data_IF_802011907330
#
_entry.id   IF_802011907330
#
_cell.length_a   1.000
_cell.length_b   1.000
_cell.length_c   1.000
_cell.angle_alpha   90.00
_cell.angle_beta   90.00
_cell.angle_gamma   90.00
#
_symmetry.space_group_name_H-M   'P 1'
#
loop_
_entity.id
_entity.type
_entity.pdbx_description
1 polymer ?
#
# COMPACT_ATOMS: atom_id res chain seq x y z
N UNK A 1 21.04 1.76 -14.03
CA UNK A 1 21.08 1.03 -13.15
C UNK A 1 21.55 -0.56 -13.07
N UNK A 2 22.04 -0.77 -11.16
CA UNK A 2 22.14 -2.09 -10.79
C UNK A 2 21.81 -2.52 -10.32
N UNK A 3 20.90 -3.82 -10.59
CA UNK A 3 19.79 -4.44 -9.70
C UNK A 3 20.73 -5.30 -8.68
N UNK A 4 20.18 -5.04 -6.95
CA UNK A 4 20.58 -5.33 -5.86
C UNK A 4 19.96 -6.90 -5.54
N UNK A 5 18.48 -6.75 -5.97
CA UNK A 5 17.80 -7.62 -5.64
C UNK A 5 16.41 -7.67 -6.12
N UNK A 6 16.09 -8.81 -6.90
CA UNK A 6 14.81 -8.74 -7.58
C UNK A 6 13.97 -9.47 -6.71
N UNK A 7 12.49 -8.98 -6.55
CA UNK A 7 11.39 -10.11 -6.33
C UNK A 7 9.71 -9.80 -6.86
N UNK A 8 9.62 -11.53 -7.19
CA UNK A 8 8.87 -11.40 -8.19
C UNK A 8 7.34 -11.21 -7.22
N UNK A 9 6.19 -10.40 -7.00
CA UNK A 9 5.63 -9.63 -6.45
C UNK A 9 4.30 -10.13 -6.70
N UNK A 10 3.35 -10.69 -6.12
CA UNK A 10 2.03 -11.40 -6.83
C UNK A 10 1.02 -10.65 -5.85
N UNK A 11 0.04 -9.75 -6.86
CA UNK A 11 -1.11 -9.41 -6.53
C UNK A 11 -1.94 -10.29 -6.61
N UNK A 12 -3.25 -10.88 -5.49
CA UNK A 12 -4.37 -11.71 -5.22
C UNK A 12 -5.54 -10.81 -5.28
N UNK A 13 -6.52 -11.44 -5.60
CA UNK A 13 -7.91 -11.08 -4.79
C UNK A 13 -8.13 -12.37 -3.89
N UNK A 14 -8.38 -12.04 -2.65
CA UNK A 14 -9.12 -13.31 -2.07
C UNK A 14 -10.15 -13.04 -1.28
N UNK A 15 -10.71 -14.11 -1.02
CA UNK A 15 -11.63 -14.01 0.10
C UNK A 15 -11.77 -14.61 1.27
N UNK A 16 -12.28 -14.10 2.18
CA UNK A 16 -12.73 -14.70 3.65
C UNK A 16 -13.40 -15.50 4.30
N UNK A 17 -13.23 -16.43 4.76
CA UNK A 17 -14.58 -17.35 5.55
C UNK A 17 -15.84 -16.56 5.65
N UNK A 18 -15.94 -15.12 6.38
CA UNK A 18 -16.09 -14.44 6.53
C UNK A 18 -17.20 -13.77 5.35
N UNK A 19 -16.48 -13.82 3.97
CA UNK A 19 -17.13 -13.95 2.63
C UNK A 19 -16.60 -11.85 2.37
N UNK A 20 -15.78 -11.07 2.84
CA UNK A 20 -15.05 -10.24 2.44
C UNK A 20 -14.24 -10.88 1.79
N UNK A 21 -14.11 -9.30 0.69
CA UNK A 21 -13.10 -9.50 -0.32
C UNK A 21 -11.89 -8.43 -0.21
N UNK A 22 -10.71 -9.24 -0.34
CA UNK A 22 -9.24 -8.92 -0.05
C UNK A 22 -8.01 -8.93 -1.07
N UNK A 23 -7.60 -7.66 -0.93
CA UNK A 23 -6.09 -7.73 -1.90
C UNK A 23 -5.15 -8.37 -0.91
N UNK A 24 -4.23 -9.21 -1.38
CA UNK A 24 -3.33 -9.83 -0.70
C UNK A 24 -1.63 -9.70 -1.64
N UNK A 25 -0.48 -9.40 -1.21
CA UNK A 25 0.66 -8.70 -1.86
C UNK A 25 2.03 -10.03 -1.50
N UNK A 26 1.27 -11.17 -2.35
CA UNK A 26 2.37 -12.11 -1.55
C UNK A 26 3.83 -12.10 -2.00
N UNK A 27 5.17 -11.93 -1.38
CA UNK A 27 6.53 -12.05 -1.31
C UNK A 27 6.98 -13.19 -0.87
N UNK A 28 6.67 -14.34 -0.56
CA UNK A 28 7.09 -15.75 -0.75
C UNK A 28 6.07 -16.52 -0.02
N UNK A 29 6.48 -18.08 -0.47
CA UNK A 29 5.07 -19.10 0.97
C UNK A 29 5.34 -18.73 2.35
N UNK A 30 3.86 -18.42 2.73
CA UNK A 30 4.32 -18.01 4.15
C UNK A 30 4.31 -16.68 4.48
N UNK A 31 4.99 -15.97 3.91
CA UNK A 31 5.01 -14.65 3.69
C UNK A 31 4.21 -12.93 2.46
N UNK A 32 3.45 -12.76 3.00
CA UNK A 32 2.53 -11.72 2.47
C UNK A 32 1.96 -10.80 3.04
N UNK A 33 1.29 -10.11 2.58
CA UNK A 33 0.69 -8.53 3.04
C UNK A 33 -1.06 -9.01 2.55
N UNK A 34 -1.51 -8.54 3.33
CA UNK A 34 -3.13 -8.77 3.46
C UNK A 34 -4.01 -7.56 3.88
N UNK A 35 -4.99 -7.04 2.85
CA UNK A 35 -5.61 -6.12 2.89
C UNK A 35 -6.18 -6.09 4.29
N UNK A 36 -6.57 -4.62 4.99
CA UNK A 36 -7.15 -4.69 6.20
C UNK A 36 -8.65 -4.81 5.97
N UNK A 37 -9.09 -5.87 6.36
CA UNK A 37 -10.73 -6.34 6.63
C UNK A 37 -11.50 -5.14 6.80
N UNK A 38 -12.25 -4.76 5.99
CA UNK A 38 -13.01 -3.20 6.40
C UNK A 38 -14.25 -4.36 7.06
N UNK A 39 -14.93 -5.33 7.37
CA UNK A 39 -16.12 -5.64 7.65
C UNK A 39 -15.76 -6.04 9.28
N UNK A 40 -14.22 -5.85 9.52
CA UNK A 40 -14.24 -6.70 10.69
C UNK A 40 -14.48 -5.50 11.84
N UNK A 41 -14.90 -6.15 12.67
CA UNK A 41 -15.17 -5.07 13.71
C UNK A 41 -14.74 -5.10 15.34
N UNK A 42 -13.42 -4.45 14.73
CA UNK A 42 -11.74 -3.96 15.34
C UNK A 42 -11.85 -2.34 15.03
N UNK A 43 -10.96 -1.69 16.15
CA UNK A 43 -10.25 -0.47 15.96
C UNK A 43 -9.85 -0.59 14.74
N UNK A 44 -9.04 -1.00 14.05
CA UNK A 44 -8.45 -0.87 12.65
C UNK A 44 -9.60 -1.34 11.54
N UNK A 45 -10.42 -2.24 11.69
CA UNK A 45 -11.27 -2.36 10.94
C UNK A 45 -12.31 -1.01 10.55
N UNK A 46 -12.75 -0.66 11.40
CA UNK A 46 -13.43 0.77 12.03
C UNK A 46 -12.69 1.89 11.11
N UNK A 47 -11.44 1.82 11.67
CA UNK A 47 -11.15 3.36 11.35
C UNK A 47 -10.49 3.19 9.76
N UNK A 48 -9.79 1.95 8.79
CA UNK A 48 -10.19 1.50 7.58
C UNK A 48 -11.59 2.32 6.96
N UNK A 49 -12.40 1.51 7.64
CA UNK A 49 -14.05 2.09 6.92
C UNK A 49 -14.10 3.15 6.55
N UNK A 50 -13.78 4.37 7.71
CA UNK A 50 -13.82 5.64 7.74
C UNK A 50 -12.87 6.34 6.69
N UNK A 51 -11.62 5.63 6.87
CA UNK A 51 -10.57 6.03 5.95
C UNK A 51 -10.75 5.91 4.23
N UNK A 52 -11.56 4.83 4.20
CA UNK A 52 -12.22 4.05 2.38
C UNK A 52 -13.49 5.01 2.06
N UNK A 53 -14.04 5.92 3.21
CA UNK A 53 -14.85 6.24 2.86
C UNK A 53 -14.32 7.68 2.21
N UNK A 54 -13.34 8.95 2.64
CA UNK A 54 -13.27 10.13 2.37
C UNK A 54 -11.35 9.25 1.29
N UNK A 55 -11.00 8.20 1.37
CA UNK A 55 -9.96 8.23 0.26
C UNK A 55 -10.43 6.76 -0.13
N UNK A 56 -11.32 6.36 -1.14
CA UNK A 56 -11.66 5.15 -1.85
C UNK A 56 -10.28 4.55 -2.42
N UNK A 57 -8.87 4.89 -2.50
CA UNK A 57 -7.76 4.57 -3.12
C UNK A 57 -6.86 4.27 -1.85
N UNK A 58 -6.83 4.64 -0.66
CA UNK A 58 -6.08 3.80 0.69
C UNK A 58 -6.25 2.72 0.41
N UNK A 59 -4.96 1.91 0.57
CA UNK A 59 -5.05 0.37 1.15
C UNK A 59 -4.14 0.44 2.29
N UNK A 60 -4.26 -0.40 3.07
CA UNK A 60 -3.70 -1.12 4.89
C UNK A 60 -3.79 -2.42 4.24
N UNK A 61 -2.38 -2.86 4.50
CA UNK A 61 -1.89 -4.42 4.33
C UNK A 61 -0.93 -4.72 5.96
N UNK A 62 -1.65 -5.65 6.22
CA UNK A 62 -0.95 -6.56 7.82
C UNK A 62 0.15 -7.36 6.88
N UNK A 63 1.07 -6.84 7.08
CA UNK A 63 2.17 -8.26 6.90
C UNK A 63 2.15 -9.29 8.00
N UNK A 64 1.84 -10.94 7.34
CA UNK A 64 1.68 -11.75 7.72
C UNK A 64 2.85 -12.82 7.56
N UNK A 65 3.47 -13.51 8.16
CA UNK A 65 4.81 -14.43 7.98
C UNK A 65 4.70 -15.34 9.05
N UNK A 66 4.65 -16.90 8.36
CA UNK A 66 4.21 -17.98 9.03
C UNK A 66 3.24 -17.84 10.36
N UNK A 67 2.12 -17.45 8.95
CA UNK A 67 0.96 -17.50 9.70
C UNK A 67 0.39 -16.72 10.49
N UNK A 68 1.39 -15.72 11.37
CA UNK A 68 1.12 -14.78 12.36
C UNK A 68 1.45 -13.16 11.80
N UNK A 69 0.40 -12.44 12.06
CA UNK A 69 0.77 -10.61 12.34
C UNK A 69 2.56 -11.02 12.80
N UNK A 70 2.90 -9.91 12.16
CA UNK A 70 4.47 -9.00 12.56
C UNK A 70 4.69 -7.90 13.17
N UNK A 71 3.03 -7.80 12.89
CA UNK A 71 3.24 -5.73 13.59
C UNK A 71 3.30 -4.48 12.12
N UNK A 72 3.94 -5.29 11.46
CA UNK A 72 4.01 -4.27 10.24
C UNK A 72 3.19 -4.23 9.25
N UNK A 73 2.49 -2.93 9.04
CA UNK A 73 2.05 -2.16 8.31
C UNK A 73 2.15 -1.76 6.46
N UNK A 74 1.88 -2.43 5.71
CA UNK A 74 2.29 -1.57 4.34
C UNK A 74 1.02 -0.76 4.21
N UNK A 75 1.48 0.74 3.91
CA UNK A 75 0.17 1.45 3.70
C UNK A 75 0.20 2.54 2.61
N UNK A 76 -0.67 2.86 1.63
CA UNK A 76 -0.48 3.47 0.51
C UNK A 76 -1.82 3.54 -0.15
N UNK A 77 -2.16 4.53 -1.51
CA UNK A 77 -2.75 4.92 -2.13
C UNK A 77 -2.67 5.22 -3.57
N UNK A 78 -3.16 4.47 -4.33
CA UNK A 78 -3.15 4.81 -5.76
C UNK A 78 -3.78 6.89 -6.19
N UNK A 79 -3.13 7.43 -6.46
CA UNK A 79 -3.33 8.71 -6.36
C UNK A 79 -3.70 8.86 -7.86
N UNK A 80 -4.51 9.63 -8.61
CA UNK A 80 -4.39 10.89 -9.49
C UNK A 80 -3.65 11.85 -9.78
N UNK A 81 -3.00 12.22 -10.68
CA UNK A 81 -1.77 13.29 -10.88
C UNK A 81 -2.16 14.75 -10.09
N UNK A 82 -3.70 15.24 -9.75
CA UNK A 82 -4.12 16.21 -8.96
C UNK A 82 -4.08 15.79 -7.81
N UNK A 83 -4.13 14.58 -7.45
CA UNK A 83 -4.45 14.18 -5.75
C UNK A 83 -3.61 14.02 -5.03
N UNK A 84 -2.62 13.60 -5.59
CA UNK A 84 -0.83 13.72 -5.05
C UNK A 84 -0.36 15.05 -3.86
N UNK A 85 -1.15 16.45 -4.59
CA UNK A 85 -0.61 17.02 -3.90
C UNK A 85 -0.93 17.55 -2.80
N UNK A 86 -2.97 17.02 -2.32
CA UNK A 86 -3.71 17.72 -1.53
C UNK A 86 -3.27 16.21 -0.03
N UNK A 87 -2.76 14.92 -1.19
CA UNK A 87 -2.12 13.49 -0.12
C UNK A 87 -0.90 13.93 0.60
N UNK A 88 -0.35 14.21 -0.12
CA UNK A 88 1.20 15.05 0.62
C UNK A 88 0.87 16.27 1.58
N UNK A 89 0.24 17.09 1.00
CA UNK A 89 -0.34 17.97 2.02
C UNK A 89 -0.66 17.54 3.24
N UNK A 90 -2.13 16.50 3.32
CA UNK A 90 -2.26 16.01 4.38
C UNK A 90 -1.47 15.16 5.39
N UNK A 91 -0.76 14.14 4.80
CA UNK A 91 0.40 13.56 5.48
C UNK A 91 1.32 14.57 5.67
N UNK A 92 2.41 15.48 5.13
CA UNK A 92 3.25 16.27 5.89
C UNK A 92 2.85 17.43 6.45
N UNK A 93 1.59 17.92 6.90
CA UNK A 93 0.90 18.69 7.56
C UNK A 93 1.34 20.46 7.25
N UNK A 94 1.67 20.17 6.12
CA UNK A 94 2.50 22.07 4.85
C UNK A 94 2.07 22.13 3.73
N UNK A 95 2.80 22.84 3.23
CA UNK A 95 2.54 23.08 1.91
C UNK A 95 4.23 23.16 1.16
N UNK A 96 5.02 23.22 2.29
CA UNK A 96 6.27 23.67 2.05
C UNK A 96 6.78 22.66 0.46
N UNK A 97 6.61 21.52 0.09
CA UNK A 97 6.90 20.70 -0.92
C UNK A 97 6.15 21.63 -2.14
N UNK A 98 5.42 22.05 -2.79
CA UNK A 98 4.67 22.58 -3.91
C UNK A 98 5.85 23.55 -4.27
N UNK A 99 6.88 24.52 -3.39
CA UNK A 99 7.85 25.36 -3.92
C UNK A 99 8.76 24.48 -4.60
N UNK A 100 8.89 22.82 -4.74
CA UNK A 100 9.93 21.95 -5.58
C UNK A 100 9.24 21.57 -6.80
N UNK A 101 10.08 21.88 -8.03
CA UNK A 101 9.44 21.47 -8.99
C UNK A 101 9.35 20.08 -8.89
N UNK A 102 8.24 18.99 -10.22
CA UNK A 102 8.53 17.75 -9.71
C UNK A 102 9.77 17.56 -11.36
N UNK A 103 10.57 16.80 -10.48
CA UNK A 103 11.76 16.36 -11.28
C UNK A 103 11.30 15.13 -11.16
N UNK A 104 11.34 14.76 -12.88
CA UNK A 104 11.62 13.18 -13.67
C UNK A 104 12.80 12.87 -13.50
N UNK A 105 13.26 11.91 -12.87
CA UNK A 105 14.60 11.49 -13.16
C UNK A 105 14.25 10.37 -14.02
N UNK A 106 15.02 10.47 -15.40
CA UNK A 106 15.38 9.48 -16.07
C UNK A 106 15.65 8.25 -15.81
N UNK A 107 14.52 7.11 -15.65
CA UNK A 107 14.99 6.21 -15.44
C UNK A 107 15.85 5.22 -16.29
N UNK A 108 17.41 5.29 -16.07
CA UNK A 108 18.27 4.40 -16.22
C UNK A 108 18.08 3.12 -16.70
N UNK A 109 18.39 2.48 -18.05
CA UNK A 109 18.26 1.29 -18.49
C UNK A 109 19.05 0.39 -17.58
N UNK A 110 18.21 -0.68 -17.12
CA UNK A 110 18.63 -1.78 -16.23
C UNK A 110 19.49 -2.62 -17.36
N UNK A 111 20.78 -2.59 -16.32
CA UNK A 111 22.28 -3.24 -16.97
C UNK A 111 21.73 -5.27 -16.92
N UNK A 112 21.05 -5.60 -18.22
CA UNK A 112 21.13 -6.89 -18.39
C UNK A 112 22.30 -8.01 -18.16
N UNK A 113 22.41 -9.27 -17.25
CA UNK A 113 23.44 -9.85 -17.01
C UNK A 113 22.98 -11.32 -17.79
#
# INVERSE_FOLDING_TARGET
MRVLKEWNVKVKLVRTKRGAILHMIELSPNHFYLEQNPLKDSKYGVAYRKIKQVFPEFYLFWEIKDNKYTGRMLAGAFLEKDEIDEFITLLAKTEDFKKFEHILEEIEEIEEE
#
